data_IF_712383559290
#
_entry.id   IF_712383559290
#
_cell.length_a   1.000
_cell.length_b   1.000
_cell.length_c   1.000
_cell.angle_alpha   90.00
_cell.angle_beta   90.00
_cell.angle_gamma   90.00
#
_symmetry.space_group_name_H-M   'P 1'
#
loop_
_entity.id
_entity.type
_entity.pdbx_description
1 polymer ?
#
# COMPACT_ATOMS: atom_id res chain seq x y z
N UNK A 1 -6.09 6.97 -30.03
CA UNK A 1 -7.08 6.57 -28.75
C UNK A 1 -6.23 7.27 -27.31
N UNK A 2 -6.51 8.21 -26.42
CA UNK A 2 -6.06 8.43 -25.24
C UNK A 2 -6.75 7.70 -24.68
N UNK A 3 -6.15 6.31 -23.99
CA UNK A 3 -6.78 5.57 -22.83
C UNK A 3 -6.35 6.69 -21.47
N UNK A 4 -7.01 7.18 -21.14
CA UNK A 4 -6.88 8.03 -19.66
C UNK A 4 -6.30 6.46 -18.85
N UNK A 5 -5.16 6.87 -18.09
CA UNK A 5 -4.52 5.78 -17.72
C UNK A 5 -5.50 5.25 -16.34
N UNK A 6 -5.87 3.98 -16.61
CA UNK A 6 -7.04 3.51 -15.50
C UNK A 6 -6.17 3.22 -14.18
N UNK A 7 -6.07 4.36 -13.13
CA UNK A 7 -5.12 4.71 -11.66
C UNK A 7 -4.96 2.96 -11.69
N UNK A 8 -4.35 2.09 -11.28
CA UNK A 8 -4.43 0.62 -10.60
C UNK A 8 -4.00 0.94 -9.10
N UNK A 9 -4.65 0.44 -7.94
CA UNK A 9 -4.30 0.81 -6.74
C UNK A 9 -4.10 -0.73 -6.51
N UNK A 10 -3.37 -0.99 -5.22
CA UNK A 10 -2.58 -2.37 -4.54
C UNK A 10 -2.50 -2.14 -3.28
N UNK A 11 -3.18 -3.09 -2.42
CA UNK A 11 -3.47 -2.91 -1.02
C UNK A 11 -2.77 -4.42 -0.77
N UNK A 12 -1.41 -4.24 0.18
CA UNK A 12 -0.17 -4.98 0.77
C UNK A 12 -0.12 -5.08 2.31
N UNK A 13 -0.32 -6.13 3.03
CA UNK A 13 -0.32 -6.35 4.32
C UNK A 13 0.83 -6.61 4.25
N UNK A 14 1.86 -6.43 5.67
CA UNK A 14 3.19 -6.23 6.27
C UNK A 14 3.17 -7.21 7.57
N UNK A 15 3.67 -8.32 7.21
CA UNK A 15 3.85 -8.78 8.73
C UNK A 15 5.00 -8.61 9.63
N UNK A 16 5.41 -8.25 10.70
CA UNK A 16 6.68 -7.70 11.13
C UNK A 16 7.66 -8.79 11.35
N UNK A 17 8.03 -9.24 10.19
CA UNK A 17 9.73 -10.20 10.12
C UNK A 17 10.04 -11.00 10.86
N UNK A 18 8.36 -11.92 11.21
CA UNK A 18 8.49 -13.41 11.39
C UNK A 18 8.64 -14.04 10.39
N UNK A 19 9.82 -15.03 10.25
CA UNK A 19 9.42 -16.20 8.97
C UNK A 19 8.44 -16.99 8.27
N UNK A 20 7.51 -17.03 9.22
CA UNK A 20 6.44 -17.95 8.85
C UNK A 20 5.17 -17.40 8.48
N UNK A 21 5.45 -15.85 8.79
CA UNK A 21 4.25 -14.65 8.18
C UNK A 21 4.86 -14.36 6.86
N UNK A 22 4.56 -14.16 6.02
CA UNK A 22 4.65 -13.43 4.45
C UNK A 22 3.82 -11.83 4.64
N UNK A 23 4.45 -11.02 3.96
CA UNK A 23 3.37 -9.86 3.82
C UNK A 23 2.63 -10.53 2.17
N UNK A 24 1.83 -9.94 1.83
CA UNK A 24 0.75 -10.66 1.33
C UNK A 24 -0.45 -9.37 0.22
N UNK A 25 -0.78 -9.82 -0.57
CA UNK A 25 -1.79 -8.66 -1.60
C UNK A 25 -3.29 -8.68 -0.86
N UNK A 26 -3.81 -8.16 -0.79
CA UNK A 26 -5.18 -7.92 -0.32
C UNK A 26 -5.71 -7.99 -1.46
N UNK A 27 -5.53 -7.01 -2.46
CA UNK A 27 -6.76 -6.40 -3.35
C UNK A 27 -5.44 -5.75 -4.76
N UNK A 28 -6.20 -5.90 -5.89
CA UNK A 28 -5.46 -5.13 -6.67
C UNK A 28 -6.96 -4.40 -7.90
N UNK A 29 -6.51 -3.03 -8.24
CA UNK A 29 -7.94 -2.92 -9.07
C UNK A 29 -8.31 -1.01 -8.68
N UNK A 30 -9.17 -0.88 -8.51
CA UNK A 30 -10.09 0.72 -8.34
C UNK A 30 -9.47 0.99 -6.84
N UNK A 31 -9.73 2.65 -6.73
CA UNK A 31 -9.32 3.02 -5.52
C UNK A 31 -10.24 2.33 -4.41
N UNK A 32 -11.81 2.62 -4.70
CA UNK A 32 -12.35 2.60 -3.25
C UNK A 32 -12.31 1.08 -3.22
N UNK A 33 -12.34 0.56 -3.89
CA UNK A 33 -13.22 -0.89 -4.13
C UNK A 33 -11.38 -1.65 -3.58
N UNK A 34 -10.39 -1.39 -3.54
CA UNK A 34 -9.50 -2.09 -2.84
C UNK A 34 -9.05 -0.81 -1.38
N UNK A 35 -9.70 0.21 -1.07
CA UNK A 35 -9.55 0.95 0.42
C UNK A 35 -10.62 0.25 1.11
N UNK A 36 -12.06 -0.38 0.67
CA UNK A 36 -12.85 -0.93 0.91
C UNK A 36 -12.30 -2.77 1.63
N UNK A 37 -11.70 -3.48 0.67
CA UNK A 37 -11.34 -4.72 0.93
C UNK A 37 -10.12 -4.43 2.06
N UNK A 38 -8.89 -3.52 1.80
CA UNK A 38 -8.45 -3.16 2.52
C UNK A 38 -8.36 -2.98 4.49
N UNK A 39 -9.77 -2.15 4.41
CA UNK A 39 -10.52 -2.06 5.70
C UNK A 39 -11.21 -3.34 6.12
N UNK A 40 -12.08 -3.87 5.35
CA UNK A 40 -12.59 -5.09 6.26
C UNK A 40 -11.17 -6.40 6.48
N UNK A 41 -10.03 -6.11 5.65
CA UNK A 41 -8.77 -7.36 5.84
C UNK A 41 -8.24 -7.00 7.12
N UNK A 42 -7.88 -6.00 7.43
CA UNK A 42 -7.58 -4.80 8.33
C UNK A 42 -8.50 -5.21 9.67
N UNK A 43 -9.87 -4.95 9.63
CA UNK A 43 -10.67 -5.31 10.58
C UNK A 43 -10.65 -6.33 10.78
N UNK A 44 -11.09 -7.80 9.88
CA UNK A 44 -10.79 -9.33 10.26
C UNK A 44 -9.87 -9.70 10.88
N UNK A 45 -8.32 -8.97 10.53
CA UNK A 45 -7.49 -9.29 11.22
C UNK A 45 -7.22 -8.70 12.88
N UNK A 46 -8.49 -7.53 13.02
CA UNK A 46 -8.02 -6.95 14.53
C UNK A 46 -6.98 -6.15 14.38
N UNK A 47 -6.12 -5.38 13.57
CA UNK A 47 -5.09 -4.75 13.59
C UNK A 47 -4.21 -5.33 13.96
N UNK A 48 -3.72 -6.35 14.12
CA UNK A 48 -2.35 -7.66 14.07
C UNK A 48 -1.47 -6.95 13.35
N UNK A 49 -2.09 -6.37 12.10
CA UNK A 49 -1.01 -5.72 11.05
C UNK A 49 -1.18 -4.71 10.50
N UNK A 50 -0.39 -3.86 9.74
CA UNK A 50 -0.15 -3.12 8.86
C UNK A 50 -0.68 -3.43 7.43
N UNK A 51 -1.79 -2.67 6.78
CA UNK A 51 -1.71 -2.32 5.45
C UNK A 51 -1.75 -1.66 4.67
N UNK A 52 -0.71 -1.13 3.89
CA UNK A 52 -0.57 -0.12 2.67
C UNK A 52 -1.18 0.10 1.86
N UNK A 53 -1.69 1.12 1.28
CA UNK A 53 -2.90 1.39 0.03
C UNK A 53 -1.97 2.35 -1.32
N UNK A 54 -1.37 1.41 -2.13
CA UNK A 54 -0.30 1.99 -3.03
C UNK A 54 -1.29 2.54 -4.49
N UNK A 55 -1.62 3.87 -4.83
CA UNK A 55 -1.29 3.98 -6.04
C UNK A 55 0.12 3.47 -7.14
N UNK A 56 -0.20 2.46 -8.23
CA UNK A 56 0.80 1.79 -9.16
C UNK A 56 0.71 2.50 -10.40
N UNK A 57 2.02 2.55 -10.94
CA UNK A 57 2.01 2.49 -12.40
C UNK A 57 2.53 1.58 -13.16
N UNK A 58 1.36 1.03 -14.35
CA UNK A 58 1.59 0.09 -15.16
C UNK A 58 2.75 -0.24 -15.48
N UNK A 59 2.96 -1.44 -15.71
CA UNK A 59 4.55 -1.98 -16.11
C UNK A 59 6.07 -1.27 -15.66
N UNK A 60 5.71 -0.25 -14.84
CA UNK A 60 7.31 0.52 -13.89
C UNK A 60 7.13 -0.39 -12.88
N UNK A 61 8.73 -0.47 -12.74
CA UNK A 61 9.36 -0.42 -11.46
C UNK A 61 8.86 -0.06 -10.06
N UNK A 62 8.35 -1.14 -9.08
CA UNK A 62 7.57 -1.12 -8.09
C UNK A 62 8.23 0.05 -7.08
N UNK A 63 9.76 -0.29 -6.58
CA UNK A 63 10.46 0.35 -5.95
C UNK A 63 10.88 2.10 -6.79
N UNK A 64 10.45 2.08 -8.10
CA UNK A 64 10.59 3.74 -8.33
C UNK A 64 9.61 4.19 -8.35
N UNK A 65 8.14 3.90 -8.51
CA UNK A 65 7.20 4.42 -9.17
C UNK A 65 5.88 4.06 -7.48
N UNK A 66 5.99 3.74 -6.26
CA UNK A 66 5.57 3.38 -5.80
C UNK A 66 4.66 4.70 -5.15
N UNK A 67 3.73 5.14 -4.64
CA UNK A 67 2.73 6.31 -4.28
C UNK A 67 1.98 5.64 -3.18
N UNK A 68 2.43 5.99 -2.02
CA UNK A 68 1.23 5.59 -0.68
C UNK A 68 0.47 6.53 -0.64
N UNK A 69 -1.50 6.19 -0.76
CA UNK A 69 -2.40 6.56 -0.61
C UNK A 69 -3.30 6.27 0.43
N UNK A 70 -2.83 5.54 1.33
CA UNK A 70 -3.43 5.30 2.54
C UNK A 70 -2.61 4.32 3.36
N UNK A 71 -2.61 4.25 5.14
CA UNK A 71 -2.07 3.24 5.70
C UNK A 71 -2.98 3.25 7.00
N UNK A 72 -3.85 1.34 6.87
CA UNK A 72 -4.35 1.23 8.61
C UNK A 72 -3.14 0.35 9.35
N UNK A 73 -3.16 1.16 10.40
CA UNK A 73 -1.61 1.09 11.14
C UNK A 73 -2.26 -0.41 12.11
N UNK A 74 -0.87 -1.06 12.41
CA UNK A 74 -0.63 -2.44 13.39
C UNK A 74 -0.73 -1.83 14.52
N UNK A 75 -1.98 -2.59 15.20
CA UNK A 75 -2.27 -2.23 16.82
C UNK A 75 -0.61 -2.60 16.95
N UNK A 76 1.09 -2.79 17.00
CA UNK A 76 1.71 -2.48 17.32
C UNK A 76 2.37 -1.32 17.62
N UNK A 77 1.97 -0.40 16.92
CA UNK A 77 2.18 1.17 17.14
C UNK A 77 2.55 1.71 15.85
N UNK A 78 3.09 1.22 14.75
CA UNK A 78 3.81 1.55 13.98
C UNK A 78 2.81 2.63 12.96
N UNK A 79 3.24 3.53 13.26
CA UNK A 79 2.42 4.79 11.98
C UNK A 79 4.05 5.29 11.10
N UNK A 80 2.78 4.93 9.93
CA UNK A 80 3.68 5.38 8.51
C UNK A 80 4.08 6.56 8.39
N UNK A 81 5.18 7.31 8.92
CA UNK A 81 5.73 8.52 8.31
C UNK A 81 5.89 8.78 7.06
N UNK A 82 4.88 9.89 6.69
CA UNK A 82 5.01 10.26 4.84
C UNK A 82 6.55 10.75 4.77
N UNK A 83 7.39 10.37 3.76
CA UNK A 83 8.88 10.61 4.21
C UNK A 83 9.76 9.84 2.54
N UNK A 84 9.04 9.50 2.03
CA UNK A 84 10.21 9.54 0.39
C UNK A 84 9.50 10.53 -0.10
N UNK A 85 9.60 11.46 -0.52
CA UNK A 85 9.91 12.45 -1.29
C UNK A 85 11.27 12.75 -1.11
N UNK A 86 11.91 11.77 -1.57
CA UNK A 86 13.78 12.17 -1.81
C UNK A 86 13.75 13.45 -2.29
N UNK A 87 14.44 14.22 -1.91
CA UNK A 87 14.53 15.74 -2.52
C UNK A 87 15.85 15.62 -3.21
N UNK A 88 15.50 15.17 -4.40
CA UNK A 88 16.27 15.10 -5.50
C UNK A 88 15.70 16.48 -6.06
N UNK A 89 16.39 17.34 -4.95
CA UNK A 89 16.37 19.03 -5.68
C UNK A 89 17.42 19.37 -4.97
N UNK A 90 18.47 19.47 -6.06
CA UNK A 90 19.69 20.74 -6.20
C UNK A 90 20.17 21.24 -4.77
N UNK A 91 21.29 20.79 -4.37
CA UNK A 91 22.31 21.80 -4.15
C UNK A 91 24.15 20.64 -4.52
#
# INVERSE_FOLDING_TARGET
MSSTPNDLYFAQAFHHGEPERHSYVVAIGHRDRVETLARVEHARQEGEYGIAVYLVELDAPMQEHLHLVNYFGSNMGERWIDGQRTSKQAA
#
